data_IF_194053069871
#
_entry.id   IF_194053069871
#
_cell.length_a   1.000
_cell.length_b   1.000
_cell.length_c   1.000
_cell.angle_alpha   90.00
_cell.angle_beta   90.00
_cell.angle_gamma   90.00
#
_symmetry.space_group_name_H-M   'P 1'
#
loop_
_entity.id
_entity.type
_entity.pdbx_description
1 polymer ?
#
# COMPACT_ATOMS: atom_id res chain seq x y z
N UNK A 1 -27.47 -7.46 12.09
CA UNK A 1 -26.14 -6.43 11.28
C UNK A 1 -25.69 -6.49 13.30
N UNK A 2 -24.41 -6.90 13.26
CA UNK A 2 -23.41 -6.86 14.31
C UNK A 2 -22.46 -5.08 13.95
N UNK A 3 -22.84 -4.42 14.35
CA UNK A 3 -21.76 -3.39 14.06
C UNK A 3 -20.95 -3.53 15.22
N UNK A 4 -19.14 -3.92 14.88
CA UNK A 4 -18.02 -4.12 15.77
C UNK A 4 -17.40 -3.04 15.50
N UNK A 5 -17.44 -2.15 16.24
CA UNK A 5 -16.69 -0.71 16.44
C UNK A 5 -14.98 -1.61 17.28
N UNK A 6 -13.88 -1.27 16.58
CA UNK A 6 -12.86 -1.39 17.39
C UNK A 6 -12.24 0.04 18.78
N UNK A 7 -11.77 -0.47 19.66
CA UNK A 7 -11.15 0.28 20.49
C UNK A 7 -10.28 0.91 20.08
N UNK A 8 -9.89 2.45 20.49
CA UNK A 8 -8.56 3.61 20.20
C UNK A 8 -7.32 2.50 19.85
N UNK A 9 -7.07 2.35 21.15
CA UNK A 9 -5.90 1.48 21.00
C UNK A 9 -6.19 0.36 19.41
N UNK A 10 -6.96 -0.41 19.48
CA UNK A 10 -6.82 -1.37 18.11
C UNK A 10 -6.51 -0.43 17.18
N UNK A 11 -7.37 0.73 17.06
CA UNK A 11 -7.01 1.26 16.06
C UNK A 11 -5.46 1.57 15.32
N UNK A 12 -5.21 2.37 16.55
CA UNK A 12 -3.56 2.61 16.67
C UNK A 12 -2.73 1.80 16.63
N UNK A 13 -3.04 0.28 17.11
CA UNK A 13 -1.69 -0.59 16.50
C UNK A 13 -2.21 -1.31 15.22
N UNK A 14 -3.73 -0.85 14.76
CA UNK A 14 -3.59 -1.07 13.06
C UNK A 14 -3.04 -0.21 12.47
N UNK A 15 -3.24 0.90 12.78
CA UNK A 15 -2.97 2.06 11.82
C UNK A 15 -1.34 2.00 12.33
N UNK A 16 -0.75 1.62 12.95
CA UNK A 16 1.16 1.43 13.14
C UNK A 16 1.66 0.34 12.27
N UNK A 17 0.79 -0.61 12.09
CA UNK A 17 1.35 -1.99 11.32
C UNK A 17 1.22 -0.79 9.63
N UNK A 18 0.15 -0.81 9.29
CA UNK A 18 0.27 -0.60 8.09
C UNK A 18 0.74 0.59 7.57
N UNK A 19 1.56 1.81 8.38
CA UNK A 19 2.10 2.85 8.25
C UNK A 19 3.63 2.53 8.16
N UNK A 20 4.22 1.56 8.94
CA UNK A 20 5.40 0.82 9.33
C UNK A 20 5.69 0.32 7.73
N UNK A 21 4.37 -0.99 7.22
CA UNK A 21 4.91 -1.64 6.28
C UNK A 21 4.95 -0.79 5.47
N UNK A 22 3.71 0.34 5.03
CA UNK A 22 3.95 1.21 3.58
C UNK A 22 5.69 2.04 3.36
N UNK A 23 5.59 2.62 4.51
CA UNK A 23 7.16 3.41 4.57
C UNK A 23 8.31 2.23 4.22
N UNK A 24 8.21 1.34 4.90
CA UNK A 24 9.35 0.17 4.58
C UNK A 24 9.65 -0.19 3.35
N UNK A 25 8.10 -0.22 2.37
CA UNK A 25 8.15 -0.35 1.13
C UNK A 25 8.15 -0.02 -0.36
N UNK A 26 8.18 1.27 0.28
CA UNK A 26 9.00 2.70 -0.12
C UNK A 26 10.46 3.52 -0.17
N UNK A 27 11.07 2.81 1.36
CA UNK A 27 12.28 2.93 1.05
C UNK A 27 12.67 2.01 0.27
N UNK A 28 12.75 0.65 0.55
CA UNK A 28 13.20 -0.18 -0.29
C UNK A 28 12.66 0.13 -1.88
N UNK A 29 11.75 0.28 -1.89
CA UNK A 29 11.57 0.94 -3.53
C UNK A 29 12.70 1.72 -4.03
N UNK A 30 13.17 2.84 -3.08
CA UNK A 30 13.80 4.40 -3.50
C UNK A 30 15.08 3.86 -3.84
N UNK A 31 15.60 2.81 -2.65
CA UNK A 31 17.12 2.24 -3.04
C UNK A 31 17.47 1.43 -4.25
N UNK A 32 15.64 0.12 -4.24
CA UNK A 32 16.20 -0.65 -5.94
C UNK A 32 15.98 0.49 -7.22
N UNK A 33 15.29 1.36 -7.17
CA UNK A 33 15.14 2.48 -8.21
C UNK A 33 16.27 3.83 -8.07
N UNK A 34 16.85 3.58 -7.16
CA UNK A 34 17.96 4.73 -7.28
C UNK A 34 17.39 5.85 -7.49
N UNK A 35 16.03 6.38 -6.73
CA UNK A 35 15.15 7.77 -6.97
C UNK A 35 14.88 8.10 -5.40
N UNK A 36 14.02 9.44 -5.99
CA UNK A 36 13.42 10.31 -4.89
C UNK A 36 12.38 9.37 -3.81
N UNK A 37 12.51 9.31 -2.25
CA UNK A 37 11.14 8.82 -1.75
C UNK A 37 9.96 8.90 -2.14
N UNK A 38 9.67 10.25 -2.85
CA UNK A 38 8.74 10.90 -3.44
C UNK A 38 8.06 10.08 -4.93
N UNK A 39 9.54 9.96 -5.75
CA UNK A 39 9.22 9.18 -6.69
C UNK A 39 9.12 7.60 -6.27
N UNK A 40 9.71 6.78 -5.59
CA UNK A 40 9.24 5.90 -5.23
C UNK A 40 7.77 5.09 -4.84
N UNK A 41 7.47 6.19 -3.73
CA UNK A 41 5.97 6.34 -3.14
C UNK A 41 4.84 6.20 -4.41
N UNK A 42 5.10 6.83 -5.67
CA UNK A 42 4.45 7.23 -7.02
C UNK A 42 4.68 5.81 -7.74
N UNK A 43 5.68 4.83 -7.64
CA UNK A 43 6.59 3.30 -8.01
C UNK A 43 5.09 2.72 -7.77
N UNK A 44 5.28 2.68 -6.40
CA UNK A 44 4.80 1.38 -5.60
C UNK A 44 3.22 1.35 -5.73
N UNK A 45 2.91 3.13 -5.60
CA UNK A 45 0.95 3.18 -5.96
C UNK A 45 0.96 2.49 -7.54
N UNK A 46 1.52 3.02 -8.48
CA UNK A 46 1.42 2.57 -9.78
C UNK A 46 1.14 1.12 -10.11
N UNK A 47 2.33 0.33 -9.65
CA UNK A 47 2.98 -1.09 -9.80
C UNK A 47 1.57 -1.67 -8.69
N UNK A 48 1.22 -1.49 -7.80
CA UNK A 48 0.00 -2.15 -7.17
C UNK A 48 -1.13 -1.71 -7.96
N UNK A 49 -1.37 -0.84 -8.76
CA UNK A 49 -2.56 -0.44 -9.28
C UNK A 49 -2.33 -1.07 -10.77
N UNK A 50 -1.45 -1.18 -11.36
CA UNK A 50 -1.21 -2.70 -12.64
C UNK A 50 -1.40 -4.02 -12.14
N UNK A 51 -1.00 -4.35 -10.83
CA UNK A 51 -0.88 -5.62 -10.75
C UNK A 51 -2.35 -5.74 -10.49
N UNK A 52 -3.15 -5.34 -9.74
CA UNK A 52 -4.45 -5.97 -9.62
C UNK A 52 -5.08 -5.41 -10.93
N UNK A 53 -4.78 -4.58 -11.67
CA UNK A 53 -5.38 -4.90 -13.19
C UNK A 53 -5.07 -5.76 -14.01
N UNK A 54 -3.81 -6.42 -13.85
CA UNK A 54 -3.70 -7.11 -14.44
C UNK A 54 -4.25 -8.80 -14.24
N UNK A 55 -4.43 -8.91 -12.55
CA UNK A 55 -4.62 -10.33 -12.23
C UNK A 55 -5.98 -10.35 -12.88
N UNK A 56 -6.92 -9.16 -12.52
CA UNK A 56 -8.38 -9.12 -12.82
C UNK A 56 -8.85 -9.45 -14.28
N UNK A 57 -7.72 -8.80 -15.18
CA UNK A 57 -8.20 -8.94 -16.44
C UNK A 57 -8.41 -7.58 -17.27
N UNK A 58 -9.06 -7.90 -18.37
CA UNK A 58 -10.15 -6.83 -19.02
C UNK A 58 -11.14 -7.59 -19.26
N UNK A 59 -12.15 -7.04 -19.23
CA UNK A 59 -13.58 -7.10 -19.54
C UNK A 59 -14.59 -6.27 -19.66
N UNK A 60 -15.45 -6.17 -21.07
CA UNK A 60 -15.34 -7.07 -22.02
C UNK A 60 -14.46 -6.17 -23.06
N UNK A 61 -12.88 -6.83 -23.09
CA UNK A 61 -11.93 -5.88 -24.16
C UNK A 61 -12.27 -6.54 -25.55
#
# INVERSE_FOLDING_TARGET
MASFFWSEEEINQRMDKIMTDAIAHVCDKAEEKNCSLRTSAYIVACERILLARKDRGIYPG
#
